data_IF_039956815796
#
_entry.id   IF_039956815796
#
_cell.length_a   1.000
_cell.length_b   1.000
_cell.length_c   1.000
_cell.angle_alpha   90.00
_cell.angle_beta   90.00
_cell.angle_gamma   90.00
#
_symmetry.space_group_name_H-M   'P 1'
#
loop_
_entity.id
_entity.type
_entity.pdbx_description
1 polymer ?
#
# COMPACT_ATOMS: atom_id res chain seq x y z
N UNK A 1 -0.99 -8.31 15.16
CA UNK A 1 -2.41 -7.51 14.36
C UNK A 1 -2.88 -7.54 13.07
N UNK A 2 -4.11 -7.40 13.07
CA UNK A 2 -4.65 -7.86 11.64
C UNK A 2 -5.59 -6.67 11.24
N UNK A 3 -5.56 -6.25 10.34
CA UNK A 3 -6.34 -4.81 10.06
C UNK A 3 -7.99 -4.91 10.15
N UNK A 4 -8.71 -4.52 10.83
CA UNK A 4 -10.06 -4.28 10.76
C UNK A 4 -10.55 -4.77 9.09
N UNK A 5 -11.93 -5.58 8.91
CA UNK A 5 -12.63 -5.35 7.39
C UNK A 5 -12.67 -4.08 6.92
N UNK A 6 -13.45 -2.88 7.48
CA UNK A 6 -13.41 -1.74 7.52
C UNK A 6 -11.92 -1.07 7.02
N UNK A 7 -10.89 -1.20 7.14
CA UNK A 7 -9.60 -0.66 7.14
C UNK A 7 -9.21 -1.46 6.14
N UNK A 8 -9.18 -2.45 5.61
CA UNK A 8 -8.98 -3.40 4.62
C UNK A 8 -9.90 -3.17 3.15
N UNK A 9 -11.13 -2.52 3.26
CA UNK A 9 -12.03 -1.95 2.26
C UNK A 9 -11.48 -0.56 2.14
N UNK A 10 -11.29 -0.06 2.98
CA UNK A 10 -10.54 2.01 2.83
C UNK A 10 -9.54 1.85 1.98
N UNK A 11 -8.28 0.78 2.05
CA UNK A 11 -7.08 0.61 1.38
C UNK A 11 -7.29 0.26 0.20
N UNK A 12 -8.15 -0.68 -0.18
CA UNK A 12 -8.88 -1.13 -1.97
C UNK A 12 -9.68 -0.18 -2.28
N UNK A 13 -10.27 0.76 -1.93
CA UNK A 13 -10.62 2.00 -2.42
C UNK A 13 -9.71 3.02 -3.09
N UNK A 14 -8.95 3.28 -1.56
CA UNK A 14 -7.82 3.87 -1.82
C UNK A 14 -6.82 4.06 -2.74
N UNK A 15 -6.60 2.38 -3.30
CA UNK A 15 -5.34 1.78 -4.03
C UNK A 15 -6.10 1.82 -5.27
N UNK A 16 -7.48 1.79 -5.64
CA UNK A 16 -8.29 1.94 -6.78
C UNK A 16 -8.20 3.09 -7.33
N UNK A 17 -8.42 4.72 -6.29
CA UNK A 17 -8.05 5.53 -6.99
C UNK A 17 -7.19 6.44 -7.36
N UNK A 18 -6.07 5.92 -6.89
CA UNK A 18 -4.74 5.80 -6.98
C UNK A 18 -3.94 5.07 -7.80
N UNK A 19 -4.28 3.82 -8.34
CA UNK A 19 -3.30 3.13 -9.12
C UNK A 19 -4.32 2.99 -10.33
N UNK A 20 -3.81 3.43 -11.08
CA UNK A 20 -4.53 2.78 -12.47
C UNK A 20 -4.24 2.04 -13.46
N UNK A 21 -5.14 1.08 -14.44
CA UNK A 21 -5.75 0.07 -15.06
C UNK A 21 -4.83 -0.88 -15.00
N UNK A 22 -3.86 -1.43 -13.77
CA UNK A 22 -3.23 -2.85 -13.62
C UNK A 22 -3.90 -3.28 -12.46
N UNK A 23 -4.65 -4.29 -12.78
CA UNK A 23 -5.46 -5.30 -11.31
C UNK A 23 -4.60 -5.37 -10.77
N UNK A 24 -3.27 -6.30 -11.05
CA UNK A 24 -2.38 -7.34 -10.59
C UNK A 24 -1.08 -6.12 -9.97
N UNK A 25 -1.09 -5.37 -10.81
CA UNK A 25 0.41 -3.96 -9.80
C UNK A 25 -0.66 -3.24 -8.33
N UNK A 26 -2.50 -2.95 -8.61
CA UNK A 26 -3.00 -2.74 -7.53
C UNK A 26 -3.03 -3.88 -6.53
N UNK A 27 -3.42 -5.01 -6.56
CA UNK A 27 -3.39 -6.25 -5.52
C UNK A 27 -1.49 -6.52 -4.57
N UNK A 28 -1.13 -6.06 -5.35
CA UNK A 28 0.55 -5.94 -5.00
C UNK A 28 0.82 -4.79 -4.63
N UNK A 29 0.58 -3.68 -4.60
CA UNK A 29 0.29 -2.65 -3.75
C UNK A 29 -0.02 -2.28 -2.77
N UNK A 30 -1.69 -3.13 -2.57
CA UNK A 30 -2.43 -3.05 -1.46
C UNK A 30 -2.02 -4.20 -1.04
N UNK A 31 -1.10 -5.16 -1.00
CA UNK A 31 -0.36 -6.03 0.08
C UNK A 31 0.50 -5.39 0.95
N UNK A 32 1.74 -4.41 0.00
CA UNK A 32 2.60 -4.13 0.47
C UNK A 32 2.79 -2.75 1.38
N UNK A 33 1.41 -2.00 0.86
CA UNK A 33 0.93 -1.08 1.96
C UNK A 33 0.34 -1.76 3.17
N UNK A 34 -0.34 -2.94 2.93
CA UNK A 34 -0.79 -3.24 4.30
C UNK A 34 0.45 -3.90 5.23
N UNK A 35 1.57 -4.49 4.82
CA UNK A 35 2.43 -4.77 5.86
C UNK A 35 3.34 -3.43 6.10
N UNK A 36 3.24 -2.50 5.43
CA UNK A 36 4.11 -1.24 5.52
C UNK A 36 3.25 -0.49 6.58
N UNK A 37 1.47 -0.89 7.19
CA UNK A 37 1.07 -0.13 7.53
C UNK A 37 0.89 -0.71 8.98
N UNK A 38 0.94 -1.97 9.50
CA UNK A 38 1.05 -3.28 10.38
C UNK A 38 2.25 -3.18 11.33
N UNK A 39 3.60 -3.00 10.13
CA UNK A 39 4.69 -2.88 10.47
C UNK A 39 4.90 -1.19 11.74
N UNK A 40 4.56 -0.04 10.99
CA UNK A 40 3.95 1.26 11.57
C UNK A 40 3.53 0.38 13.00
N UNK A 41 2.47 0.44 12.63
CA UNK A 41 1.34 0.81 13.67
C UNK A 41 2.05 -0.32 15.07
N UNK A 42 2.92 -1.35 14.26
CA UNK A 42 3.34 -2.26 15.53
C UNK A 42 4.63 -1.39 15.65
N UNK A 43 5.17 -0.68 15.83
CA UNK A 43 6.70 0.46 16.45
C UNK A 43 6.20 1.01 16.83
N UNK A 44 4.99 1.79 16.52
CA UNK A 44 3.95 2.70 17.03
C UNK A 44 2.53 2.43 17.01
N UNK A 45 2.44 1.89 18.49
CA UNK A 45 1.16 1.66 19.05
C UNK A 45 -0.07 3.22 19.10
N UNK A 46 0.35 4.42 18.95
CA UNK A 46 -0.41 5.57 19.14
C UNK A 46 -0.54 5.66 17.67
N UNK A 47 0.07 5.41 16.83
CA UNK A 47 -0.02 6.12 15.40
C UNK A 47 -1.65 5.43 14.97
N UNK A 48 -2.66 6.18 14.23
CA UNK A 48 -3.34 5.76 13.52
C UNK A 48 -3.70 4.81 12.49
N UNK A 49 -4.84 4.04 12.27
CA UNK A 49 -4.21 3.36 10.68
C UNK A 49 -4.43 4.96 9.47
N UNK A 50 -5.04 5.49 9.46
CA UNK A 50 -4.94 6.68 8.49
C UNK A 50 -4.17 7.44 8.29
N UNK A 51 -2.51 8.29 9.67
CA UNK A 51 -1.64 8.27 9.40
C UNK A 51 -0.35 7.04 9.14
N UNK A 52 -0.62 5.96 9.52
CA UNK A 52 0.07 5.07 8.83
C UNK A 52 -0.20 4.78 7.39
N UNK A 53 -1.43 5.08 6.90
CA UNK A 53 -1.75 4.88 5.57
C UNK A 53 -1.04 6.16 4.73
N UNK A 54 -1.17 7.31 5.03
CA UNK A 54 -1.19 8.13 4.31
C UNK A 54 0.53 8.45 4.26
N UNK A 55 1.10 7.96 5.46
CA UNK A 55 2.73 7.87 5.29
C UNK A 55 3.27 6.42 4.76
N UNK A 56 2.70 5.43 4.80
CA UNK A 56 2.79 4.32 3.59
C UNK A 56 3.02 4.81 2.17
N UNK A 57 1.76 5.58 2.02
CA UNK A 57 1.72 6.24 0.51
C UNK A 57 2.64 7.16 0.39
N UNK A 58 2.70 8.24 1.06
CA UNK A 58 3.85 9.22 0.95
C UNK A 58 5.44 8.38 0.54
N UNK A 59 6.00 7.30 1.09
CA UNK A 59 6.77 6.71 0.62
C UNK A 59 6.70 5.85 -0.46
N UNK A 60 5.63 5.97 -1.00
CA UNK A 60 5.16 4.70 -2.19
C UNK A 60 5.16 5.97 -3.26
N UNK A 61 4.59 7.42 -3.57
CA UNK A 61 5.00 8.75 -3.95
C UNK A 61 5.90 8.92 -3.78
N UNK A 62 6.81 8.86 -2.92
CA UNK A 62 8.41 9.74 -3.14
C UNK A 62 9.40 8.65 -3.97
N UNK A 63 9.14 7.40 -4.27
CA UNK A 63 10.01 6.34 -5.42
C UNK A 63 8.73 6.64 -5.91
N UNK A 64 9.40 7.58 -7.38
CA UNK A 64 8.83 7.89 -8.61
C UNK A 64 8.08 6.70 -9.10
N UNK A 65 6.52 6.29 -9.40
CA UNK A 65 5.92 6.04 -9.43
C UNK A 65 6.70 4.81 -10.86
N UNK A 66 7.50 5.64 -11.93
CA UNK A 66 8.11 4.90 -12.59
C UNK A 66 9.38 3.69 -12.66
N UNK A 67 9.75 3.76 -11.36
CA UNK A 67 10.64 2.71 -10.79
C UNK A 67 9.55 1.92 -10.69
N UNK A 68 8.35 1.92 -9.85
CA UNK A 68 7.82 1.09 -8.64
C UNK A 68 6.71 0.30 -10.19
N UNK A 69 6.34 1.49 -11.11
CA UNK A 69 5.34 0.31 -11.58
C UNK A 69 6.66 -1.02 -12.89
N UNK A 70 7.70 -0.25 -13.27
CA UNK A 70 8.61 -1.24 -13.45
C UNK A 70 9.08 -2.47 -13.25
N UNK A 71 9.50 -2.39 -11.21
CA UNK A 71 9.55 -3.61 -10.36
C UNK A 71 8.57 -4.38 -10.36
N UNK A 72 7.46 -4.54 -10.23
CA UNK A 72 5.95 -4.88 -10.36
C UNK A 72 6.40 -5.45 -11.71
N UNK A 73 6.37 -5.07 -12.76
CA UNK A 73 6.40 -5.68 -14.27
C UNK A 73 7.22 -6.32 -14.40
N UNK A 74 8.49 -6.06 -13.72
CA UNK A 74 9.73 -7.69 -13.80
C UNK A 74 9.23 -8.47 -13.08
N UNK A 75 8.64 -8.62 -11.56
CA UNK A 75 8.34 -9.20 -10.85
C UNK A 75 7.05 -10.29 -11.35
N UNK A 76 6.11 -10.07 -12.37
CA UNK A 76 5.12 -10.34 -12.74
C UNK A 76 5.44 -11.48 -14.06
N UNK A 77 6.88 -10.90 -14.26
CA UNK A 77 7.38 -12.08 -15.72
C UNK A 77 8.63 -12.80 -15.09
N UNK A 78 8.78 -13.05 -13.72
CA UNK A 78 9.52 -14.04 -13.67
C UNK A 78 8.88 -15.47 -12.90
#
# INVERSE_FOLDING_TARGET
>A
MNLSQTEKLKLIEFTKNHYVDFNDVRLLITKDLEDHILQQMKEDEALSFEEALQNAYKNYGVIEFSDVSDYYTKEIKT
#
